data_IF_758369469236
#
_entry.id   IF_758369469236
#
_cell.length_a   1.000
_cell.length_b   1.000
_cell.length_c   1.000
_cell.angle_alpha   90.00
_cell.angle_beta   90.00
_cell.angle_gamma   90.00
#
_symmetry.space_group_name_H-M   'P 1'
#
loop_
_entity.id
_entity.type
_entity.pdbx_description
1 polymer ?
#
# COMPACT_ATOMS: atom_id res chain seq x y z
N UNK A 1 -8.77 21.92 -0.43
CA UNK A 1 -10.34 22.57 -0.66
C UNK A 1 -9.69 24.05 -0.54
N UNK A 2 -8.69 24.63 0.61
CA UNK A 2 -8.13 25.97 0.51
C UNK A 2 -7.94 26.33 -1.08
N UNK A 3 -7.15 26.08 -1.81
CA UNK A 3 -7.48 26.26 -3.05
C UNK A 3 -8.39 26.55 -3.87
N UNK A 4 -9.29 25.97 -3.84
CA UNK A 4 -10.10 25.88 -4.59
C UNK A 4 -11.05 26.69 -3.67
N UNK A 5 -11.33 27.44 -2.56
CA UNK A 5 -12.07 28.48 -2.31
C UNK A 5 -11.11 30.06 -2.58
N UNK A 6 -9.64 29.82 -2.25
CA UNK A 6 -9.18 31.01 -2.71
C UNK A 6 -9.66 31.19 -4.32
N UNK A 7 -9.19 30.29 -5.39
CA UNK A 7 -9.55 30.65 -6.29
C UNK A 7 -10.84 30.77 -7.05
N UNK A 8 -11.86 30.56 -6.56
CA UNK A 8 -13.33 30.60 -6.62
C UNK A 8 -13.39 29.12 -7.24
N UNK A 9 -12.55 28.25 -7.39
CA UNK A 9 -12.76 26.98 -8.05
C UNK A 9 -13.50 26.03 -7.87
N UNK A 10 -14.94 25.59 -8.69
CA UNK A 10 -15.20 23.92 -9.10
C UNK A 10 -14.60 23.01 -8.20
N UNK A 11 -14.80 22.05 -7.59
CA UNK A 11 -14.02 20.55 -6.93
C UNK A 11 -15.20 19.80 -7.63
N UNK A 12 -14.56 18.93 -8.24
CA UNK A 12 -14.65 17.49 -8.41
C UNK A 12 -13.74 16.43 -8.24
N UNK A 13 -14.54 15.28 -7.68
CA UNK A 13 -13.92 14.29 -6.70
C UNK A 13 -14.13 12.81 -7.87
N UNK A 14 -13.16 12.83 -9.28
CA UNK A 14 -14.07 11.88 -9.83
C UNK A 14 -13.35 10.09 -9.33
N UNK A 15 -14.03 9.13 -9.41
CA UNK A 15 -14.11 7.84 -8.84
C UNK A 15 -13.31 6.98 -9.96
N UNK A 16 -12.69 6.22 -9.76
CA UNK A 16 -11.31 5.50 -11.02
C UNK A 16 -11.99 4.58 -11.16
N UNK A 17 -12.38 4.05 -12.05
CA UNK A 17 -13.06 2.69 -12.78
C UNK A 17 -12.55 1.33 -11.96
N UNK A 18 -13.21 0.75 -11.65
CA UNK A 18 -12.74 -0.43 -11.25
C UNK A 18 -12.84 -0.35 -9.04
N UNK A 19 -12.94 0.95 -8.92
CA UNK A 19 -12.96 1.16 -7.68
C UNK A 19 -14.94 1.61 -7.12
N UNK A 20 -15.29 1.26 -6.22
CA UNK A 20 -15.99 1.47 -5.81
C UNK A 20 -17.27 1.64 -6.11
N UNK A 21 -18.00 2.67 -6.77
CA UNK A 21 -19.17 2.36 -7.49
C UNK A 21 -18.98 2.25 -8.96
N UNK A 22 -17.60 2.48 -9.56
CA UNK A 22 -17.70 3.14 -10.71
C UNK A 22 -16.93 1.81 -11.76
N UNK A 23 -17.84 0.64 -11.84
CA UNK A 23 -17.70 -0.49 -12.26
C UNK A 23 -17.73 -1.18 -13.49
N UNK A 24 -17.00 -1.66 -14.63
CA UNK A 24 -17.26 -1.80 -15.80
C UNK A 24 -18.43 -3.03 -15.94
N UNK A 25 -19.22 -3.27 -16.86
CA UNK A 25 -19.95 -4.45 -16.93
C UNK A 25 -20.79 -4.65 -16.06
N UNK A 26 -21.44 -5.67 -15.77
CA UNK A 26 -22.91 -6.33 -15.02
C UNK A 26 -22.20 -6.82 -14.14
N UNK A 27 -20.77 -8.44 -14.70
CA UNK A 27 -20.49 -8.73 -13.68
C UNK A 27 -19.06 -8.00 -12.83
N UNK A 28 -19.34 -7.29 -11.92
CA UNK A 28 -18.12 -6.29 -11.83
C UNK A 28 -16.73 -6.85 -11.25
N UNK A 29 -16.33 -7.69 -10.91
CA UNK A 29 -15.15 -8.14 -10.65
C UNK A 29 -14.64 -9.53 -11.37
N UNK A 30 -15.39 -10.06 -12.71
CA UNK A 30 -14.98 -11.22 -13.05
C UNK A 30 -13.65 -11.27 -14.19
N UNK A 31 -12.99 -11.71 -14.29
CA UNK A 31 -11.48 -11.44 -14.95
C UNK A 31 -11.97 -11.05 -16.19
N UNK A 32 -12.49 -11.23 -16.96
CA UNK A 32 -13.35 -10.68 -18.38
C UNK A 32 -13.10 -9.38 -18.28
N UNK A 33 -13.82 -8.53 -17.03
CA UNK A 33 -14.25 -7.30 -16.81
C UNK A 33 -12.66 -6.26 -16.21
N UNK A 34 -12.25 -7.03 -15.20
CA UNK A 34 -10.58 -6.73 -14.62
C UNK A 34 -9.35 -6.20 -15.89
N UNK A 35 -9.89 -7.39 -17.18
CA UNK A 35 -8.89 -5.99 -18.32
C UNK A 35 -9.65 -5.17 -18.82
N UNK A 36 -10.54 -4.26 -18.58
CA UNK A 36 -10.78 -2.96 -18.97
C UNK A 36 -10.41 -1.95 -17.77
N UNK A 37 -9.94 -2.34 -16.74
CA UNK A 37 -8.97 -1.54 -15.77
C UNK A 37 -7.42 -1.51 -16.25
N UNK A 38 -6.92 -0.13 -16.64
CA UNK A 38 -5.82 -0.12 -16.85
C UNK A 38 -5.50 1.61 -16.71
N UNK A 39 -4.42 1.90 -16.57
CA UNK A 39 -3.79 3.26 -16.29
C UNK A 39 -4.22 3.98 -18.04
N UNK A 40 -4.21 3.42 -18.81
CA UNK A 40 -4.42 3.92 -20.27
C UNK A 40 -6.04 4.55 -20.20
N UNK A 41 -6.55 3.36 -19.44
CA UNK A 41 -8.58 3.40 -19.84
C UNK A 41 -8.81 4.70 -18.79
N UNK A 42 -8.30 4.76 -17.78
CA UNK A 42 -8.36 5.74 -16.56
C UNK A 42 -7.81 7.11 -16.60
N UNK A 43 -7.02 7.24 -17.65
CA UNK A 43 -6.65 8.47 -18.25
C UNK A 43 -7.65 9.19 -19.36
N UNK A 44 -8.14 8.38 -19.77
CA UNK A 44 -9.28 8.32 -21.19
C UNK A 44 -10.64 9.17 -20.52
N UNK A 45 -10.77 8.43 -18.77
CA UNK A 45 -12.08 8.86 -18.41
C UNK A 45 -11.68 10.12 -17.56
N UNK A 46 -11.02 10.73 -17.24
CA UNK A 46 -10.25 11.73 -16.52
C UNK A 46 -10.59 12.76 -17.76
N UNK A 47 -10.15 12.46 -19.47
CA UNK A 47 -10.24 13.10 -20.78
C UNK A 47 -11.54 13.41 -20.94
N UNK A 48 -12.31 12.62 -21.19
CA UNK A 48 -14.47 12.77 -21.24
C UNK A 48 -14.72 12.98 -20.11
N UNK A 49 -14.48 12.98 -19.01
CA UNK A 49 -15.13 13.71 -17.87
C UNK A 49 -14.87 15.13 -18.07
N UNK A 50 -13.39 15.82 -18.40
CA UNK A 50 -13.23 17.09 -18.63
C UNK A 50 -14.05 17.46 -19.58
N UNK A 51 -14.14 16.66 -20.63
CA UNK A 51 -14.89 17.42 -22.03
C UNK A 51 -16.35 17.38 -21.68
N UNK A 52 -17.06 16.49 -21.30
CA UNK A 52 -18.51 16.31 -20.65
C UNK A 52 -18.66 17.49 -19.78
N UNK A 53 -18.12 18.24 -18.94
CA UNK A 53 -17.85 19.00 -17.93
C UNK A 53 -17.70 20.24 -19.01
N UNK A 54 -16.90 20.61 -19.52
CA UNK A 54 -17.08 21.84 -20.40
C UNK A 54 -17.71 21.89 -21.47
N UNK A 55 -18.93 20.94 -21.67
CA UNK A 55 -19.86 21.05 -22.87
C UNK A 55 -21.00 22.20 -21.74
N UNK A 56 -20.96 22.15 -20.24
CA UNK A 56 -22.00 22.89 -19.63
C UNK A 56 -20.92 24.36 -18.90
N UNK A 57 -19.43 23.82 -19.05
CA UNK A 57 -18.78 24.97 -18.19
C UNK A 57 -17.80 25.20 -19.29
N UNK A 58 -17.92 25.72 -20.54
CA UNK A 58 -16.92 26.18 -21.79
C UNK A 58 -15.69 27.09 -20.82
N UNK A 59 -14.76 27.07 -21.59
CA UNK A 59 -13.33 28.04 -21.19
C UNK A 59 -12.91 27.31 -19.70
N UNK A 60 -13.42 26.53 -19.15
CA UNK A 60 -12.87 26.45 -18.11
C UNK A 60 -11.43 25.73 -17.92
N UNK A 61 -10.35 26.59 -16.89
CA UNK A 61 -9.20 25.81 -16.53
C UNK A 61 -9.12 24.80 -15.76
N UNK A 62 -8.35 23.32 -16.00
CA UNK A 62 -8.53 22.14 -15.11
C UNK A 62 -7.12 22.30 -14.73
N UNK A 63 -7.13 21.49 -12.98
CA UNK A 63 -5.60 21.75 -12.53
C UNK A 63 -6.14 20.12 -11.61
N UNK A 64 -5.07 19.23 -11.97
CA UNK A 64 -5.43 17.65 -11.28
C UNK A 64 -4.61 17.61 -10.39
N UNK A 65 -5.43 17.01 -9.01
CA UNK A 65 -4.79 16.74 -7.86
C UNK A 65 -4.46 15.51 -7.51
N UNK A 66 -3.50 14.97 -6.98
CA UNK A 66 -3.69 13.41 -6.55
C UNK A 66 -2.36 12.98 -5.60
N UNK A 67 -2.60 11.97 -4.71
CA UNK A 67 -1.53 11.60 -4.03
C UNK A 67 -1.35 9.74 -4.26
N UNK A 68 0.12 9.64 -3.81
CA UNK A 68 0.01 7.81 -4.14
C UNK A 68 -0.07 7.29 -5.66
N UNK A 69 -0.92 6.73 -6.14
CA UNK A 69 -1.37 6.19 -7.21
C UNK A 69 -1.79 7.02 -8.01
N UNK A 70 -2.55 7.72 -7.52
CA UNK A 70 -3.76 8.48 -8.09
C UNK A 70 -2.55 10.43 -8.12
N UNK A 71 -1.68 10.42 -7.77
CA UNK A 71 -0.54 11.22 -8.18
C UNK A 71 0.41 10.54 -9.34
N UNK A 72 0.47 9.59 -9.13
CA UNK A 72 0.98 9.45 -10.68
C UNK A 72 -0.47 9.39 -11.68
N UNK A 73 -0.95 8.56 -11.81
CA UNK A 73 -2.33 9.14 -12.72
C UNK A 73 -2.53 10.73 -13.26
N UNK A 74 -2.00 11.19 -12.37
CA UNK A 74 -2.42 12.71 -12.46
C UNK A 74 -1.06 13.36 -13.55
N UNK A 75 0.36 13.22 -12.88
CA UNK A 75 1.05 13.14 -13.38
C UNK A 75 0.98 12.80 -14.57
N UNK A 76 1.13 11.48 -15.34
CA UNK A 76 0.70 10.76 -16.70
C UNK A 76 -0.33 11.17 -17.00
N UNK A 77 -1.74 11.98 -17.11
CA UNK A 77 -2.49 12.91 -17.34
C UNK A 77 -2.21 14.44 -17.96
N UNK A 78 -1.31 15.00 -17.30
CA UNK A 78 -1.22 15.99 -17.78
C UNK A 78 0.32 15.59 -18.46
N UNK A 79 0.87 15.01 -19.03
CA UNK A 79 1.81 14.16 -19.78
C UNK A 79 1.07 14.02 -21.18
N UNK A 80 0.16 13.01 -21.21
CA UNK A 80 -0.64 12.59 -22.17
C UNK A 80 -1.88 13.40 -22.59
N UNK A 81 -2.21 14.79 -22.12
CA UNK A 81 -3.40 14.89 -22.17
C UNK A 81 -3.36 16.79 -21.64
N UNK A 82 -2.15 17.17 -22.50
CA UNK A 82 -2.00 18.69 -22.11
C UNK A 82 -2.73 19.62 -22.26
N UNK A 83 -3.72 19.36 -23.03
CA UNK A 83 -4.75 20.16 -23.71
C UNK A 83 -6.01 20.34 -22.49
N UNK A 84 -6.13 19.34 -21.89
CA UNK A 84 -7.11 18.99 -21.07
C UNK A 84 -7.00 19.42 -19.60
N UNK A 85 -5.63 19.94 -19.15
CA UNK A 85 -5.04 20.08 -18.12
C UNK A 85 -4.06 21.41 -18.14
N UNK A 86 -4.08 22.78 -17.08
CA UNK A 86 -2.89 23.45 -17.06
C UNK A 86 -2.13 23.05 -16.41
N UNK A 87 -1.87 21.95 -15.22
CA UNK A 87 -0.93 21.56 -14.37
C UNK A 87 -1.56 20.51 -13.48
N UNK A 88 -1.34 19.67 -13.17
CA UNK A 88 -0.79 18.58 -11.91
C UNK A 88 -0.28 19.22 -10.52
N UNK A 89 -0.89 18.58 -9.10
CA UNK A 89 -0.38 18.80 -8.39
C UNK A 89 -0.55 17.80 -7.87
N UNK A 90 0.90 16.79 -7.60
CA UNK A 90 1.45 15.51 -6.81
C UNK A 90 2.04 15.45 -5.77
N UNK A 91 1.49 14.58 -5.25
CA UNK A 91 2.00 13.85 -3.77
C UNK A 91 2.49 12.69 -3.78
N UNK A 92 3.78 12.07 -3.80
CA UNK A 92 3.53 10.89 -2.60
C UNK A 92 4.02 9.86 -4.18
N UNK A 93 4.11 10.04 -5.41
CA UNK A 93 3.53 9.82 -6.21
C UNK A 93 4.87 8.73 -7.48
N UNK A 94 4.35 7.42 -7.02
CA UNK A 94 5.83 6.23 -7.81
C UNK A 94 5.50 6.52 -9.08
N UNK A 95 5.98 7.65 -9.93
CA UNK A 95 6.30 7.92 -11.32
C UNK A 95 7.04 6.65 -11.93
N UNK A 96 7.73 5.79 -11.61
CA UNK A 96 7.93 4.86 -12.22
C UNK A 96 7.70 2.90 -11.82
N UNK A 97 6.80 2.30 -12.87
CA UNK A 97 6.54 1.00 -12.72
C UNK A 97 7.90 0.34 -12.76
N UNK A 98 7.91 -0.19 -11.20
CA UNK A 98 9.10 -1.52 -10.44
C UNK A 98 8.62 -2.22 -9.78
N UNK A 99 8.96 -3.53 -10.64
CA UNK A 99 8.31 -4.99 -10.18
C UNK A 99 9.06 -5.27 -8.90
N UNK A 100 10.15 -4.99 -8.20
CA UNK A 100 11.03 -4.96 -7.28
C UNK A 100 10.55 -3.86 -6.90
N UNK A 101 9.89 -3.48 -5.62
CA UNK A 101 9.79 -2.32 -5.03
C UNK A 101 10.20 -2.30 -3.41
N UNK A 102 11.41 -2.69 -3.88
CA UNK A 102 12.07 -2.75 -1.94
C UNK A 102 12.75 -1.78 -1.24
N UNK A 103 12.58 -0.63 -1.89
CA UNK A 103 12.86 0.98 -1.93
C UNK A 103 12.06 1.47 -0.58
N UNK A 104 10.67 1.10 -0.71
CA UNK A 104 9.53 1.07 0.22
C UNK A 104 9.75 1.25 1.33
N UNK A 105 10.42 -0.41 1.28
CA UNK A 105 10.72 -0.59 2.93
C UNK A 105 11.84 -0.01 3.49
N UNK A 106 13.01 0.57 2.40
CA UNK A 106 13.99 0.83 3.01
C UNK A 106 13.75 2.54 3.23
N UNK A 107 12.64 3.23 3.18
CA UNK A 107 12.52 4.32 3.56
C UNK A 107 11.61 4.58 4.68
N UNK A 108 10.78 3.19 5.14
CA UNK A 108 10.36 2.94 6.19
C UNK A 108 11.28 3.37 7.07
N UNK A 109 12.32 1.99 7.02
CA UNK A 109 13.30 1.99 7.81
C UNK A 109 14.26 3.66 8.50
N UNK A 110 14.37 3.99 7.40
CA UNK A 110 14.49 5.34 7.51
C UNK A 110 14.09 6.63 8.22
N UNK A 111 12.78 6.69 8.49
CA UNK A 111 11.71 6.95 9.21
C UNK A 111 11.94 6.93 10.96
N UNK A 112 12.18 5.54 10.95
CA UNK A 112 12.27 4.95 12.13
C UNK A 112 13.64 5.45 12.43
N UNK A 113 14.42 5.32 11.71
CA UNK A 113 15.87 5.86 12.36
C UNK A 113 16.35 7.01 12.52
N UNK A 114 15.76 8.04 11.62
CA UNK A 114 15.48 9.29 12.58
C UNK A 114 14.86 9.74 13.64
N UNK A 115 13.69 8.59 13.97
CA UNK A 115 13.39 8.88 15.49
C UNK A 115 13.91 8.20 16.48
N UNK A 116 14.52 7.08 16.27
CA UNK A 116 15.54 6.26 17.39
C UNK A 116 15.65 5.18 16.40
N UNK A 117 17.56 5.12 16.38
CA UNK A 117 17.69 3.91 16.24
C UNK A 117 17.82 2.50 17.31
N UNK A 118 17.54 2.87 18.72
CA UNK A 118 17.17 1.64 19.27
C UNK A 118 16.05 1.00 18.94
N UNK A 119 14.91 2.23 18.91
CA UNK A 119 13.47 1.43 18.18
C UNK A 119 14.21 0.54 17.17
N UNK A 120 14.52 1.18 15.68
CA UNK A 120 15.23 0.40 14.66
C UNK A 120 15.74 -1.17 14.85
N UNK A 121 16.38 -1.20 15.97
CA UNK A 121 17.70 -2.24 16.48
C UNK A 121 16.31 -3.16 17.00
N UNK A 122 15.33 -2.48 18.21
CA UNK A 122 14.20 -3.48 18.77
C UNK A 122 13.62 -3.98 17.69
N UNK A 123 13.00 -3.32 16.69
CA UNK A 123 12.05 -4.11 15.28
C UNK A 123 12.63 -5.12 15.30
N UNK A 124 14.03 -4.87 14.63
CA UNK A 124 14.83 -6.19 13.38
C UNK A 124 15.06 -6.92 14.25
N UNK A 125 15.69 -7.15 15.79
CA UNK A 125 15.87 -8.30 16.68
C UNK A 125 14.37 -8.92 17.08
N UNK A 126 13.12 -8.50 17.10
CA UNK A 126 12.08 -8.83 16.94
C UNK A 126 11.38 -9.74 15.69
N UNK A 127 11.81 -9.11 14.55
CA UNK A 127 11.51 -10.05 13.40
C UNK A 127 12.87 -10.56 12.91
N UNK A 128 13.71 -10.45 13.68
CA UNK A 128 14.53 -12.03 13.50
C UNK A 128 14.52 -13.16 14.24
N UNK A 129 13.57 -12.94 15.88
CA UNK A 129 13.11 -13.73 16.54
C UNK A 129 12.09 -14.50 15.82
N UNK A 130 11.16 -13.47 15.20
CA UNK A 130 10.31 -14.70 14.99
C UNK A 130 10.75 -15.65 13.60
N UNK A 131 11.57 -14.97 12.76
CA UNK A 131 12.12 -15.69 11.59
C UNK A 131 13.13 -16.56 12.47
N UNK A 132 13.46 -16.92 13.09
CA UNK A 132 14.04 -18.04 13.88
C UNK A 132 13.05 -19.08 14.28
N UNK A 133 11.92 -18.57 14.82
CA UNK A 133 10.85 -19.62 15.37
C UNK A 133 10.18 -20.08 14.84
N UNK A 134 9.97 -19.63 13.20
CA UNK A 134 9.41 -20.87 12.31
C UNK A 134 10.16 -21.67 11.87
N UNK A 135 11.30 -22.15 12.33
CA UNK A 135 11.85 -23.15 11.80
C UNK A 135 11.30 -24.15 12.91
N UNK A 136 11.14 -24.49 13.92
CA UNK A 136 10.80 -25.20 14.47
C UNK A 136 9.55 -25.54 15.43
N UNK A 137 9.28 -26.63 15.83
CA UNK A 137 7.58 -26.76 16.40
C UNK A 137 7.64 -26.12 17.50
N UNK A 138 8.62 -26.20 18.39
CA UNK A 138 8.35 -25.04 19.52
C UNK A 138 8.11 -23.73 19.57
N UNK A 139 9.01 -23.02 18.36
CA UNK A 139 9.08 -21.75 18.09
C UNK A 139 7.78 -21.96 17.24
N UNK A 140 7.00 -22.43 16.43
CA UNK A 140 5.47 -21.85 16.04
C UNK A 140 4.46 -21.82 16.65
N UNK A 141 4.69 -23.25 17.77
CA UNK A 141 3.74 -22.93 18.53
C UNK A 141 4.20 -22.01 19.90
N UNK A 142 4.99 -21.15 20.04
CA UNK A 142 5.09 -19.34 20.47
C UNK A 142 4.98 -18.72 19.68
N UNK A 143 4.82 -18.81 18.56
CA UNK A 143 3.86 -17.44 17.73
C UNK A 143 2.62 -17.61 17.42
N UNK A 144 2.11 -18.78 17.43
CA UNK A 144 0.56 -19.10 17.78
C UNK A 144 0.19 -18.58 19.09
N UNK A 145 0.74 -18.85 20.04
CA UNK A 145 0.65 -18.23 21.19
C UNK A 145 0.55 -16.83 21.41
N UNK A 146 1.56 -15.89 20.72
CA UNK A 146 2.01 -14.86 20.58
C UNK A 146 1.18 -13.72 19.97
N UNK A 147 0.88 -14.28 18.68
CA UNK A 147 -0.12 -13.57 17.32
C UNK A 147 -1.00 -14.26 17.44
N UNK A 148 -2.15 -15.03 17.81
CA UNK A 148 -2.63 -15.74 17.31
C UNK A 148 -3.49 -16.13 16.10
N UNK A 149 -2.37 -16.77 15.69
CA UNK A 149 -1.92 -17.07 14.12
C UNK A 149 -2.22 -18.61 14.36
N UNK A 150 -3.39 -19.27 13.80
CA UNK A 150 -2.93 -20.50 13.46
C UNK A 150 -1.72 -20.77 12.26
N UNK A 151 -1.19 -21.62 12.56
CA UNK A 151 -0.01 -22.39 11.56
C UNK A 151 -0.50 -23.92 10.98
N UNK A 152 -0.91 -23.85 9.72
CA UNK A 152 -1.72 -24.97 9.05
C UNK A 152 0.17 -25.09 8.28
N UNK A 153 -0.14 -26.83 8.20
CA UNK A 153 1.78 -27.61 7.58
C UNK A 153 1.75 -26.73 6.39
N UNK A 154 1.66 -25.42 5.71
CA UNK A 154 1.75 -24.61 4.56
C UNK A 154 2.71 -23.53 5.17
N UNK A 155 3.44 -23.45 4.79
CA UNK A 155 4.65 -22.49 5.44
C UNK A 155 3.77 -20.79 4.72
N UNK A 156 2.93 -20.50 4.11
CA UNK A 156 1.87 -19.49 3.46
C UNK A 156 1.43 -18.38 5.05
N UNK A 157 1.02 -18.97 6.46
CA UNK A 157 0.58 -18.27 7.37
C UNK A 157 1.82 -17.62 7.77
N UNK A 158 2.72 -18.13 8.30
CA UNK A 158 3.69 -17.14 8.80
C UNK A 158 3.94 -16.18 7.95
N UNK A 159 4.13 -16.36 6.54
CA UNK A 159 4.73 -15.36 5.60
C UNK A 159 3.48 -14.10 5.55
N UNK A 160 2.32 -14.36 5.57
CA UNK A 160 0.91 -13.56 6.25
C UNK A 160 1.42 -12.76 7.41
N UNK A 161 2.30 -13.25 8.71
CA UNK A 161 2.46 -12.75 9.08
C UNK A 161 3.43 -11.63 9.08
N UNK A 162 4.38 -11.98 8.19
CA UNK A 162 5.38 -10.61 8.10
C UNK A 162 4.87 -9.65 7.05
N UNK A 163 4.12 -10.37 6.27
CA UNK A 163 2.88 -9.04 5.80
C UNK A 163 2.08 -8.68 6.30
N UNK A 164 1.33 -8.98 7.18
CA UNK A 164 1.09 -8.31 8.22
C UNK A 164 1.64 -7.08 9.28
N UNK A 165 2.62 -7.88 9.50
CA UNK A 165 3.76 -6.93 10.13
C UNK A 165 3.95 -5.35 9.76
N UNK A 166 3.94 -5.75 8.20
CA UNK A 166 4.81 -4.86 7.22
C UNK A 166 4.01 -3.91 6.82
N UNK A 167 2.26 -4.64 6.55
CA UNK A 167 1.25 -3.47 7.04
C UNK A 167 0.95 -2.42 7.56
N UNK A 168 1.14 -2.92 9.29
CA UNK A 168 0.64 -2.15 10.29
C UNK A 168 1.80 -1.34 10.13
N UNK A 169 3.18 -1.34 10.09
CA UNK A 169 4.79 -0.71 10.63
C UNK A 169 4.15 0.28 9.23
N UNK A 170 4.42 -0.77 7.79
CA UNK A 170 4.38 1.14 7.08
C UNK A 170 2.91 1.47 6.47
N UNK A 171 2.10 0.91 7.37
CA UNK A 171 0.95 2.04 7.63
C UNK A 171 0.94 3.15 8.17
N UNK A 172 1.84 2.79 9.17
CA UNK A 172 1.63 3.59 10.19
C UNK A 172 2.69 5.33 9.64
N UNK A 173 3.88 4.68 9.06
CA UNK A 173 4.58 5.54 8.56
C UNK A 173 3.84 6.69 7.39
N UNK A 174 3.03 6.28 6.48
CA UNK A 174 2.11 6.69 6.00
C UNK A 174 1.20 8.30 6.80
N UNK A 175 0.89 7.52 7.51
CA UNK A 175 -0.29 8.57 8.38
C UNK A 175 0.18 9.33 9.30
N UNK A 176 0.74 9.44 9.71
CA UNK A 176 1.38 10.12 10.72
C UNK A 176 3.19 10.47 11.81
N UNK A 177 3.48 11.02 11.91
CA UNK A 177 4.75 10.98 12.70
C UNK A 177 4.89 10.77 14.62
N UNK A 178 3.19 10.80 14.71
CA UNK A 178 2.90 10.78 15.97
C UNK A 178 2.93 9.09 15.98
N UNK A 179 1.90 8.32 15.23
CA UNK A 179 2.13 7.02 15.15
C UNK A 179 3.92 6.31 15.63
N UNK A 180 4.81 6.79 14.48
CA UNK A 180 5.79 6.26 14.77
C UNK A 180 6.70 6.44 15.70
N UNK A 181 6.23 7.54 16.92
CA UNK A 181 6.57 8.11 18.28
C UNK A 181 5.81 6.49 18.90
N UNK A 182 4.54 6.34 18.72
CA UNK A 182 3.71 5.42 19.50
C UNK A 182 4.85 3.79 19.35
N UNK A 183 4.67 3.38 17.99
CA UNK A 183 5.50 2.15 17.97
C UNK A 183 6.83 2.20 18.47
N UNK A 184 7.72 3.43 18.57
CA UNK A 184 8.85 3.04 19.34
C UNK A 184 8.89 3.46 20.46
N UNK A 185 8.00 3.74 21.25
CA UNK A 185 7.84 3.58 22.50
C UNK A 185 7.20 2.62 22.83
N UNK A 186 6.71 1.23 22.34
CA UNK A 186 6.38 0.61 22.33
C UNK A 186 7.61 -0.49 22.72
N UNK A 187 7.97 -0.78 21.27
CA UNK A 187 9.60 -1.09 20.98
C UNK A 187 10.90 -1.07 22.03
N UNK A 188 10.49 0.21 22.60
CA UNK A 188 11.51 0.31 23.62
C UNK A 188 11.32 0.13 25.28
N UNK A 189 10.04 -0.58 25.08
CA UNK A 189 9.59 -1.02 26.61
C UNK A 189 10.01 -2.44 26.79
N UNK A 190 9.19 -2.55 28.35
CA UNK A 190 10.77 -3.30 29.35
C UNK A 190 10.56 -4.88 28.49
N UNK A 191 9.55 -5.06 28.06
CA UNK A 191 9.20 -6.70 27.27
C UNK A 191 10.00 -6.83 26.70
N UNK A 192 10.49 -8.18 25.80
CA UNK A 192 11.46 -8.72 24.59
C UNK A 192 10.57 -8.17 23.23
N UNK A 193 11.43 -7.67 22.52
CA UNK A 193 11.30 -7.53 21.07
C UNK A 193 9.85 -8.41 20.78
N UNK A 194 9.99 -9.36 20.38
CA UNK A 194 9.25 -10.49 20.27
C UNK A 194 7.61 -9.76 20.78
N UNK A 195 7.57 -9.69 22.14
CA UNK A 195 6.29 -9.43 22.46
C UNK A 195 5.69 -7.67 22.49
N UNK A 196 6.69 -7.28 22.27
CA UNK A 196 6.51 -6.17 21.82
C UNK A 196 5.71 -5.92 20.45
N UNK A 197 5.96 -6.53 19.11
CA UNK A 197 5.61 -6.89 17.87
C UNK A 197 4.25 -7.44 18.19
N UNK A 198 4.43 -8.64 18.92
CA UNK A 198 3.22 -8.96 19.29
C UNK A 198 1.99 -8.07 19.57
N UNK A 199 2.15 -6.82 20.90
CA UNK A 199 1.28 -6.13 21.17
C UNK A 199 1.24 -5.01 19.74
N UNK A 200 2.12 -4.35 19.15
CA UNK A 200 1.93 -4.10 17.95
C UNK A 200 0.95 -5.09 17.17
N UNK A 201 0.96 -5.80 16.57
CA UNK A 201 -0.21 -6.66 15.54
C UNK A 201 -1.09 -6.84 16.21
N UNK A 202 -2.06 -6.91 17.56
CA UNK A 202 -2.72 -6.91 18.09
C UNK A 202 -3.62 -5.31 18.28
N UNK A 203 -2.46 -4.48 18.51
CA UNK A 203 -3.38 -3.09 18.59
C UNK A 203 -3.63 -2.75 17.49
N UNK A 204 -3.47 -3.18 16.25
CA UNK A 204 -3.78 -2.41 15.04
C UNK A 204 -4.01 -3.79 14.49
N UNK A 205 -4.37 -5.01 14.65
CA UNK A 205 -5.46 -6.21 13.55
C UNK A 205 -6.29 -5.61 13.54
N UNK A 206 -7.23 -4.87 13.77
CA UNK A 206 -8.67 -4.02 13.09
C UNK A 206 -8.47 -3.08 12.03
N UNK A 207 -7.10 -2.11 11.77
CA UNK A 207 -6.30 -1.67 10.84
C UNK A 207 -6.28 -3.06 9.03
N UNK A 208 -5.83 -3.73 9.49
CA UNK A 208 -5.61 -4.90 8.76
C UNK A 208 -6.52 -5.60 8.55
N UNK A 209 -7.66 -5.93 9.36
CA UNK A 209 -9.17 -6.22 8.99
C UNK A 209 -9.97 -5.53 8.01
N UNK A 210 -9.52 -4.05 7.96
CA UNK A 210 -10.27 -3.11 7.61
C UNK A 210 -10.17 -3.34 6.04
N UNK A 211 -8.31 -3.44 6.03
CA UNK A 211 -7.67 -3.30 4.53
C UNK A 211 -8.27 -4.75 3.79
N UNK A 212 -8.29 -5.59 4.57
CA UNK A 212 -8.90 -7.16 3.88
C UNK A 212 -10.74 -6.72 3.60
N UNK A 213 -11.23 -6.28 3.72
CA UNK A 213 -12.71 -5.86 4.44
C UNK A 213 -13.08 -5.76 3.04
N UNK A 214 -12.24 -4.88 2.46
CA UNK A 214 -12.20 -4.46 0.35
C UNK A 214 -12.17 -5.13 -0.15
N UNK A 215 -12.49 -6.05 -0.46
CA UNK A 215 -11.88 -7.72 -1.73
C UNK A 215 -12.13 -6.56 -2.94
N UNK A 216 -13.05 -5.62 -3.34
CA UNK A 216 -13.18 -4.65 -4.58
C UNK A 216 -11.99 -4.18 -4.83
N UNK A 217 -11.83 -3.11 -4.26
CA UNK A 217 -10.60 -2.57 -3.98
C UNK A 217 -9.26 -3.16 -4.28
N UNK A 218 -9.17 -4.43 -3.22
CA UNK A 218 -7.87 -4.98 -3.07
C UNK A 218 -7.72 -6.42 -4.65
N UNK A 219 -8.58 -6.47 -5.11
CA UNK A 219 -8.72 -7.39 -6.50
C UNK A 219 -8.15 -6.26 -7.29
N UNK A 220 -9.13 -4.86 -7.31
CA UNK A 220 -8.27 -4.49 -8.37
C UNK A 220 -7.22 -3.67 -8.87
N UNK A 221 -6.43 -3.12 -7.22
CA UNK A 221 -5.46 -2.95 -7.16
C UNK A 221 -4.32 -4.56 -7.23
N UNK A 222 -4.42 -4.93 -6.88
CA UNK A 222 -4.01 -6.66 -7.38
C UNK A 222 -3.86 -6.82 -8.91
N UNK A 223 -4.80 -6.71 -9.96
CA UNK A 223 -4.95 -6.28 -10.86
C UNK A 223 -3.61 -5.35 -11.71
N UNK A 224 -4.09 -4.32 -10.89
CA UNK A 224 -3.02 -3.39 -12.15
C UNK A 224 -1.67 -3.53 -11.63
N UNK A 225 -0.90 -4.15 -9.85
CA UNK A 225 0.28 -3.98 -9.72
C UNK A 225 0.71 -5.47 -10.46
N UNK A 226 -0.03 -6.72 -11.28
CA UNK A 226 0.10 -7.41 -11.71
C UNK A 226 0.14 -6.97 -13.29
N UNK A 227 -0.22 -6.67 -13.83
CA UNK A 227 -0.64 -6.22 -15.40
C UNK A 227 -0.05 -5.04 -15.79
N UNK A 228 0.31 -3.77 -14.50
CA UNK A 228 1.40 -2.99 -15.47
C UNK A 228 1.82 -2.11 -14.47
N UNK A 229 1.97 -2.34 -13.29
CA UNK A 229 3.06 -1.46 -12.39
C UNK A 229 4.23 -2.63 -11.39
N UNK A 230 3.80 -3.42 -11.50
CA UNK A 230 4.95 -4.03 -10.32
C UNK A 230 4.57 -3.75 -8.48
N UNK A 231 5.12 -2.37 -8.58
CA UNK A 231 4.98 -2.17 -7.08
C UNK A 231 4.70 -3.21 -6.16
N UNK A 232 5.47 -4.18 -6.16
CA UNK A 232 5.30 -5.31 -4.91
C UNK A 232 6.13 -5.16 -3.99
N UNK A 233 6.04 -4.77 -3.05
CA UNK A 233 6.96 -4.49 -1.38
C UNK A 233 7.39 -5.98 -1.16
N UNK A 234 8.90 -6.01 -1.30
CA UNK A 234 9.49 -7.06 -1.29
C UNK A 234 10.71 -6.23 0.00
N UNK A 235 11.41 -7.27 0.64
CA UNK A 235 12.47 -7.19 1.08
C UNK A 235 13.76 -7.92 0.36
N UNK A 236 13.50 -8.15 -0.88
CA UNK A 236 15.24 -8.26 -1.64
C UNK A 236 16.10 -7.17 -1.13
N UNK A 237 17.36 -7.47 -1.28
CA UNK A 237 18.62 -7.02 -0.84
C UNK A 237 18.87 -6.76 0.78
N UNK A 238 17.77 -7.20 1.55
CA UNK A 238 18.25 -7.12 3.11
C UNK A 238 18.70 -5.85 3.52
N UNK A 239 18.63 -4.82 3.05
CA UNK A 239 18.94 -3.61 3.84
C UNK A 239 17.74 -2.88 3.51
N UNK A 240 17.38 -3.29 5.23
CA UNK A 240 15.84 -3.28 5.81
C UNK A 240 15.62 -3.24 6.76
N UNK A 241 14.91 -3.31 7.89
CA UNK A 241 14.47 -3.37 9.21
C UNK A 241 13.49 -4.76 9.43
N UNK A 242 13.10 -5.38 8.10
CA UNK A 242 12.59 -6.84 7.86
C UNK A 242 13.12 -7.98 7.56
N UNK A 243 15.06 -7.25 7.20
CA UNK A 243 15.59 -8.21 6.39
C UNK A 243 15.10 -8.73 5.28
N UNK A 244 14.83 -10.73 5.11
CA UNK A 244 15.01 -10.71 3.97
C UNK A 244 13.77 -11.88 3.95
N UNK A 245 12.67 -11.61 4.42
CA UNK A 245 12.05 -12.41 4.94
C UNK A 245 10.36 -12.33 3.79
N UNK A 246 10.05 -11.50 2.65
CA UNK A 246 9.39 -11.47 1.77
C UNK A 246 10.13 -11.11 0.57
N UNK A 247 10.98 -12.21 -0.07
CA UNK A 247 11.37 -11.79 -1.34
C UNK A 247 10.55 -12.02 -2.53
N UNK A 248 10.89 -11.00 -3.17
CA UNK A 248 9.83 -10.72 -4.70
C UNK A 248 9.02 -11.88 -5.42
N UNK A 249 10.19 -13.51 -5.29
CA UNK A 249 9.36 -14.41 -6.09
C UNK A 249 8.05 -15.21 -4.87
N UNK A 250 8.39 -14.81 -4.17
CA UNK A 250 7.59 -14.92 -2.95
C UNK A 250 5.98 -14.27 -3.12
N UNK A 251 6.56 -12.91 -3.24
CA UNK A 251 5.21 -11.95 -3.17
C UNK A 251 4.59 -12.41 -5.16
N UNK A 252 5.14 -12.35 -5.73
CA UNK A 252 5.17 -12.71 -7.05
C UNK A 252 3.81 -14.80 -6.72
N UNK A 253 4.28 -15.73 -5.96
CA UNK A 253 3.58 -16.66 -6.01
C UNK A 253 2.41 -16.46 -4.95
N UNK A 254 2.72 -15.91 -4.21
CA UNK A 254 1.55 -15.75 -3.49
C UNK A 254 0.27 -14.73 -4.06
N UNK A 255 0.64 -14.10 -5.07
CA UNK A 255 -0.33 -12.69 -5.90
C UNK A 255 -1.10 -13.94 -6.97
N UNK A 256 -0.32 -15.05 -7.02
CA UNK A 256 -1.03 -16.33 -8.42
C UNK A 256 -1.65 -17.37 -7.91
N UNK A 257 -1.59 -17.44 -6.24
CA UNK A 257 -2.66 -18.45 -5.73
C UNK A 257 -4.06 -17.48 -5.29
N UNK A 258 -3.86 -16.02 -5.53
CA UNK A 258 -5.03 -15.87 -4.66
C UNK A 258 -6.00 -14.77 -5.99
N UNK A 259 -5.52 -15.24 -7.52
CA UNK A 259 -6.41 -15.08 -8.25
C UNK A 259 -7.17 -16.12 -8.92
#
# INVERSE_FOLDING_TARGET
MIWAKELGADVYYLEHRGYGCSLPGRDRQSLENLKYISSQQALSDIANFIKAINEYRPNSKWITFGCSYSGTLNAWFRQKYPEYTVGAVVSSAPMLPKINFFEYIQIIEKVFMEHSPKCVENIRQGIDEIHAKIYTIEGQQQLHQLFNIFLLEDNLEIKDLFYNLLTVIGGVVQQSQWMVRDICSIMMATRSPIENLSFIYHRWANKIQYFYANKQAMNTWMWQTCTEFGWFQTTDIAKNIFGSVLPLQYVLISFWFLG
#
